data_IF_490197519444
#
_entry.id   IF_490197519444
#
_cell.length_a   1.000
_cell.length_b   1.000
_cell.length_c   1.000
_cell.angle_alpha   90.00
_cell.angle_beta   90.00
_cell.angle_gamma   90.00
#
_symmetry.space_group_name_H-M   'P 1'
#
loop_
_entity.id
_entity.type
_entity.pdbx_description
1 polymer ?
#
# COMPACT_ATOMS: atom_id res chain seq x y z
N UNK A 1 -2.00 -5.11 -56.65
CA UNK A 1 -3.31 -5.16 -56.55
C UNK A 1 -3.61 -5.63 -55.01
N UNK A 2 -3.21 -7.17 -54.72
CA UNK A 2 -2.99 -8.09 -53.57
C UNK A 2 -1.87 -7.45 -52.65
N UNK A 3 -0.94 -6.57 -52.82
CA UNK A 3 0.09 -6.57 -51.71
C UNK A 3 -0.05 -5.01 -50.96
N UNK A 4 -1.51 -4.27 -51.40
CA UNK A 4 -1.91 -3.09 -50.98
C UNK A 4 -3.16 -3.64 -49.84
N UNK A 5 -3.68 -4.85 -50.31
CA UNK A 5 -5.04 -5.57 -49.36
C UNK A 5 -4.13 -5.93 -48.12
N UNK A 6 -3.19 -6.41 -48.30
CA UNK A 6 -2.04 -7.24 -47.45
C UNK A 6 -1.72 -6.28 -46.40
N UNK A 7 -0.84 -4.82 -46.95
CA UNK A 7 -0.85 -4.10 -45.86
C UNK A 7 -2.17 -3.58 -44.98
N UNK A 8 -3.05 -3.05 -45.83
CA UNK A 8 -4.80 -2.67 -45.29
C UNK A 8 -4.59 -3.42 -44.42
N UNK A 9 -4.97 -5.40 -44.12
CA UNK A 9 -5.49 -6.09 -43.65
C UNK A 9 -4.49 -6.27 -42.12
N UNK A 10 -2.64 -6.04 -42.13
CA UNK A 10 -2.44 -5.79 -41.00
C UNK A 10 -1.94 -4.78 -40.05
N UNK A 11 -2.58 -3.64 -41.19
CA UNK A 11 -2.22 -2.15 -40.27
C UNK A 11 -4.20 -2.24 -39.64
N UNK A 12 -4.71 -3.02 -40.21
CA UNK A 12 -6.79 -3.18 -39.46
C UNK A 12 -6.25 -3.85 -38.12
N UNK A 13 -5.59 -4.80 -38.48
CA UNK A 13 -5.51 -6.23 -37.33
C UNK A 13 -4.42 -5.43 -35.94
N UNK A 14 -3.54 -4.76 -36.62
CA UNK A 14 -2.44 -3.87 -35.62
C UNK A 14 -3.40 -2.91 -34.75
N UNK A 15 -4.45 -2.48 -35.47
CA UNK A 15 -4.83 -1.02 -34.44
C UNK A 15 -5.94 -1.68 -33.90
N UNK A 16 -6.32 -2.97 -34.47
CA UNK A 16 -7.26 -3.63 -33.08
C UNK A 16 -6.53 -3.97 -31.93
N UNK A 17 -5.35 -4.72 -31.89
CA UNK A 17 -4.83 -5.13 -31.22
C UNK A 17 -4.29 -3.78 -30.31
N UNK A 18 -4.14 -2.93 -30.78
CA UNK A 18 -3.73 -1.75 -29.79
C UNK A 18 -5.09 -1.12 -29.02
N UNK A 19 -6.02 -1.13 -29.75
CA UNK A 19 -7.56 -0.92 -29.25
C UNK A 19 -7.85 -1.86 -27.64
N UNK A 20 -7.44 -3.40 -28.10
CA UNK A 20 -7.40 -3.82 -27.13
C UNK A 20 -6.78 -4.07 -26.12
N UNK A 21 -5.46 -3.82 -25.87
CA UNK A 21 -4.24 -3.24 -25.03
C UNK A 21 -4.52 -1.83 -24.15
N UNK A 22 -4.79 -0.80 -24.70
CA UNK A 22 -5.34 0.55 -24.67
C UNK A 22 -6.57 0.31 -23.39
N UNK A 23 -7.85 -0.44 -24.13
CA UNK A 23 -9.09 -0.68 -23.35
C UNK A 23 -8.49 -1.58 -22.01
N UNK A 24 -7.53 -2.63 -22.13
CA UNK A 24 -7.23 -3.28 -21.12
C UNK A 24 -6.53 -2.49 -20.04
N UNK A 25 -5.54 -1.84 -20.50
CA UNK A 25 -4.76 -1.09 -19.92
C UNK A 25 -5.35 0.02 -18.32
N UNK A 26 -6.77 0.49 -19.57
CA UNK A 26 -7.26 1.38 -18.93
C UNK A 26 -8.16 0.77 -17.81
N UNK A 27 -8.84 -0.20 -17.83
CA UNK A 27 -9.41 -0.65 -16.79
C UNK A 27 -8.89 -1.54 -15.53
N UNK A 28 -7.34 -1.76 -15.89
CA UNK A 28 -6.05 -1.91 -14.95
C UNK A 28 -5.95 -0.87 -13.96
N UNK A 29 -6.31 0.31 -14.94
CA UNK A 29 -5.60 1.70 -13.89
C UNK A 29 -6.52 2.18 -13.05
N UNK A 30 -8.00 2.32 -14.16
CA UNK A 30 -9.01 2.53 -13.07
C UNK A 30 -9.24 1.85 -11.76
N UNK A 31 -8.70 -0.23 -11.63
CA UNK A 31 -9.04 -0.83 -10.64
C UNK A 31 -7.52 -0.46 -10.04
N UNK A 32 -7.03 0.14 -10.26
CA UNK A 32 -5.55 0.59 -9.40
C UNK A 32 -5.76 2.00 -8.63
N UNK A 33 -6.55 2.53 -9.42
CA UNK A 33 -7.54 4.04 -8.89
C UNK A 33 -7.87 3.75 -7.64
N UNK A 34 -9.01 2.98 -7.85
CA UNK A 34 -10.00 2.26 -6.72
C UNK A 34 -9.06 2.37 -5.19
N UNK A 35 -8.24 1.04 -5.90
CA UNK A 35 -7.03 0.77 -4.91
C UNK A 35 -6.16 1.45 -3.62
N UNK A 36 -5.85 2.59 -4.71
CA UNK A 36 -5.36 3.68 -4.45
C UNK A 36 -5.93 4.57 -3.48
N UNK A 37 -7.30 4.82 -3.59
CA UNK A 37 -8.22 5.48 -3.14
C UNK A 37 -8.93 5.08 -1.81
N UNK A 38 -8.51 4.00 -1.72
CA UNK A 38 -9.16 2.58 -0.04
C UNK A 38 -7.50 3.29 0.39
N UNK A 39 -6.56 2.76 0.06
CA UNK A 39 -4.97 2.58 0.85
C UNK A 39 -4.95 4.55 1.28
N UNK A 40 -5.59 5.63 0.81
CA UNK A 40 -5.53 6.75 1.12
C UNK A 40 -6.58 6.94 1.93
N UNK A 41 -7.69 6.31 2.65
CA UNK A 41 -8.37 6.56 3.16
C UNK A 41 -8.28 5.59 4.40
N UNK A 42 -7.31 4.62 4.69
CA UNK A 42 -6.75 3.67 5.72
C UNK A 42 -5.85 4.62 6.19
N UNK A 43 -4.67 5.29 5.30
CA UNK A 43 -3.55 6.11 5.81
C UNK A 43 -3.99 7.61 6.66
N UNK A 44 -5.48 8.05 6.20
CA UNK A 44 -5.92 9.20 6.89
C UNK A 44 -6.20 8.62 8.38
N UNK A 45 -6.86 7.74 8.34
CA UNK A 45 -7.81 6.95 9.74
C UNK A 45 -6.09 6.74 11.02
N UNK A 46 -5.00 6.23 9.67
CA UNK A 46 -3.96 5.71 10.92
C UNK A 46 -3.53 6.87 11.12
N UNK A 47 -3.27 8.04 10.59
CA UNK A 47 -2.43 9.18 10.83
C UNK A 47 -3.37 10.15 12.10
N UNK A 48 -4.41 9.99 12.19
CA UNK A 48 -6.03 10.79 12.92
C UNK A 48 -5.79 9.68 14.05
N UNK A 49 -5.42 8.84 14.32
CA UNK A 49 -5.65 7.85 15.37
C UNK A 49 -4.50 7.42 16.23
N UNK A 50 -3.12 7.58 15.43
CA UNK A 50 -1.66 8.25 15.55
C UNK A 50 -1.80 9.41 16.59
N UNK A 51 -2.13 10.64 16.03
CA UNK A 51 -1.97 11.71 16.65
C UNK A 51 -2.97 11.96 17.90
N UNK A 52 -3.82 11.08 17.99
CA UNK A 52 -4.81 10.98 19.15
C UNK A 52 -4.29 10.13 20.14
N UNK A 53 -3.55 8.85 19.62
CA UNK A 53 -2.73 8.30 20.86
C UNK A 53 -1.40 8.89 21.04
N UNK A 54 -1.14 10.13 20.54
CA UNK A 54 0.39 10.57 20.56
C UNK A 54 0.09 11.42 21.43
N UNK A 55 -1.27 12.21 21.46
CA UNK A 55 -1.63 13.11 22.47
C UNK A 55 -1.91 13.05 23.75
N UNK A 56 -2.66 11.82 23.79
CA UNK A 56 -3.10 10.84 25.04
C UNK A 56 -1.74 10.61 26.19
N UNK A 57 -0.82 9.54 24.74
CA UNK A 57 0.35 9.88 25.24
C UNK A 57 1.10 11.23 26.18
N UNK A 58 1.36 11.56 25.69
CA UNK A 58 2.08 12.88 26.15
C UNK A 58 1.63 13.96 27.09
N UNK A 59 0.36 13.69 27.51
CA UNK A 59 -0.64 14.26 28.23
C UNK A 59 -0.29 13.41 29.42
N UNK A 60 -0.16 12.08 29.28
CA UNK A 60 0.25 10.89 30.75
C UNK A 60 1.58 11.40 30.92
N UNK A 61 2.67 10.95 30.04
CA UNK A 61 3.98 11.33 30.02
C UNK A 61 4.30 12.23 30.83
N UNK A 62 3.70 13.69 30.62
CA UNK A 62 3.88 14.75 31.20
C UNK A 62 3.60 15.06 32.63
N UNK A 63 1.83 14.56 32.98
CA UNK A 63 1.52 13.50 34.18
C UNK A 63 2.55 13.30 35.34
N UNK A 64 3.05 12.57 34.58
CA UNK A 64 4.38 11.45 35.36
C UNK A 64 5.65 11.99 35.49
N UNK A 65 5.76 13.57 35.10
CA UNK A 65 7.13 14.17 35.01
C UNK A 65 8.42 13.40 33.66
N UNK A 66 7.98 12.80 32.93
CA UNK A 66 8.46 12.29 32.06
C UNK A 66 8.54 13.18 30.81
N UNK A 67 10.19 13.33 30.24
CA UNK A 67 10.48 13.83 29.27
C UNK A 67 10.17 13.27 27.82
N UNK A 68 10.30 11.54 27.62
CA UNK A 68 9.94 11.18 26.70
C UNK A 68 8.81 10.53 26.44
N UNK A 69 7.99 10.34 25.24
CA UNK A 69 7.28 9.38 24.55
C UNK A 69 7.65 8.33 23.52
N UNK A 70 7.44 7.01 23.68
CA UNK A 70 7.53 6.77 22.56
C UNK A 70 6.36 5.95 21.76
N UNK A 71 5.83 5.66 21.07
CA UNK A 71 4.56 4.88 20.40
C UNK A 71 4.96 3.90 19.29
N UNK A 72 5.05 2.85 19.46
CA UNK A 72 4.63 1.61 18.24
C UNK A 72 3.79 1.94 17.28
N UNK A 73 4.40 1.98 16.15
CA UNK A 73 3.18 1.86 15.24
C UNK A 73 2.04 0.53 14.82
N UNK A 74 2.99 -1.06 15.10
CA UNK A 74 2.62 -1.82 15.60
C UNK A 74 1.10 -2.05 16.24
N UNK A 75 1.29 -1.03 17.42
CA UNK A 75 0.19 -0.71 18.38
C UNK A 75 -1.53 -0.21 17.23
N UNK A 76 -0.87 0.54 16.96
CA UNK A 76 -1.69 1.73 16.50
C UNK A 76 -2.24 0.60 14.96
N UNK A 77 -1.61 0.30 14.11
CA UNK A 77 -2.06 -0.71 13.01
C UNK A 77 -2.66 -2.03 13.52
N UNK A 78 -2.97 -2.87 14.46
CA UNK A 78 -3.29 -3.80 14.87
C UNK A 78 -5.24 -3.39 15.19
N UNK A 79 -5.30 -1.64 15.54
CA UNK A 79 -6.74 -1.41 15.72
C UNK A 79 -7.66 -0.91 14.37
N UNK A 80 -6.81 -1.23 13.52
CA UNK A 80 -7.59 -0.99 12.31
C UNK A 80 -7.91 -2.21 11.65
N UNK A 81 -9.00 -2.48 11.46
CA UNK A 81 -9.83 -3.71 10.79
C UNK A 81 -9.30 -3.62 9.17
N UNK A 82 -9.24 -5.25 8.61
CA UNK A 82 -8.72 -5.22 7.48
C UNK A 82 -7.07 -4.85 7.29
N UNK A 83 -6.37 -4.31 7.76
CA UNK A 83 -5.11 -3.73 7.71
C UNK A 83 -4.23 -5.24 7.95
N UNK A 84 -3.21 -5.33 6.56
CA UNK A 84 -1.90 -6.59 6.91
C UNK A 84 -1.66 -6.96 8.03
N UNK A 85 -1.93 -7.96 8.58
CA UNK A 85 -0.84 -8.29 9.96
C UNK A 85 0.12 -10.00 9.59
N UNK A 86 1.36 -9.39 10.48
CA UNK A 86 2.18 -10.56 10.33
C UNK A 86 2.49 -11.31 11.65
N UNK A 87 3.28 -12.47 10.65
CA UNK A 87 3.29 -13.23 11.98
C UNK A 87 4.69 -14.02 11.77
N UNK A 88 5.57 -14.06 12.84
CA UNK A 88 7.04 -14.48 12.78
C UNK A 88 6.59 -16.22 13.35
N UNK A 89 7.45 -16.57 11.61
CA UNK A 89 7.73 -17.95 11.55
C UNK A 89 9.10 -18.64 10.93
N UNK A 90 9.48 -19.02 11.94
CA UNK A 90 11.32 -19.42 11.44
C UNK A 90 12.07 -18.21 11.74
N UNK A 91 11.83 -17.29 12.38
CA UNK A 91 12.47 -15.87 12.92
C UNK A 91 12.39 -15.18 11.31
N UNK A 92 11.37 -15.21 10.45
CA UNK A 92 11.05 -14.76 9.00
C UNK A 92 9.84 -13.95 9.54
N UNK A 93 9.65 -12.57 9.33
CA UNK A 93 8.40 -11.83 9.44
C UNK A 93 7.53 -12.15 8.12
N UNK A 94 6.25 -13.15 7.80
CA UNK A 94 5.56 -13.37 6.74
C UNK A 94 4.44 -12.40 7.05
N UNK A 95 3.51 -11.61 6.33
CA UNK A 95 2.18 -11.15 5.83
C UNK A 95 1.34 -12.49 5.83
N UNK A 96 0.48 -13.11 7.19
CA UNK A 96 -0.39 -14.25 7.12
C UNK A 96 -1.45 -13.61 6.67
N UNK A 97 -2.12 -12.32 6.68
CA UNK A 97 -3.41 -11.65 6.33
C UNK A 97 -3.46 -10.96 5.82
N UNK A 98 -3.43 -10.21 4.49
CA UNK A 98 -3.62 -8.90 3.79
C UNK A 98 -4.82 -8.43 3.54
N UNK A 99 -5.58 -8.89 4.66
CA UNK A 99 -7.10 -8.39 4.24
C UNK A 99 -7.62 -8.59 3.16
N UNK A 100 -8.13 -7.60 2.13
CA UNK A 100 -8.95 -7.31 1.24
C UNK A 100 -7.57 -7.55 0.18
N UNK A 101 -6.72 -7.74 0.54
CA UNK A 101 -5.37 -7.91 -0.39
C UNK A 101 -4.64 -8.97 -1.20
N UNK A 102 -4.03 -8.59 -2.17
CA UNK A 102 -3.48 -9.13 -3.06
C UNK A 102 -1.51 -9.11 -2.53
N UNK A 103 -1.36 -10.06 -2.25
CA UNK A 103 0.47 -9.38 -1.68
C UNK A 103 1.09 -8.93 -2.71
N UNK A 104 0.92 -8.49 -3.90
CA UNK A 104 0.91 -8.01 -5.10
C UNK A 104 0.61 -6.48 -4.35
N UNK A 105 0.28 -6.31 -3.81
CA UNK A 105 -0.20 -4.71 -3.57
C UNK A 105 0.71 -3.88 -2.65
N UNK A 106 1.55 -4.37 -2.30
CA UNK A 106 2.73 -3.06 -1.86
C UNK A 106 3.84 -3.18 -2.89
N UNK A 107 4.11 -3.55 -3.91
CA UNK A 107 3.92 -3.03 -5.95
C UNK A 107 3.47 -1.43 -5.44
N UNK A 108 2.75 -1.10 -5.14
CA UNK A 108 2.11 0.27 -5.15
C UNK A 108 2.26 0.78 -4.05
N UNK A 109 2.37 0.78 -3.23
CA UNK A 109 2.87 1.24 -2.11
C UNK A 109 4.19 2.82 -2.59
N UNK A 110 3.98 4.37 -2.32
CA UNK A 110 5.00 4.91 -2.59
C UNK A 110 5.66 4.62 -1.28
N UNK A 111 6.93 4.63 -1.69
CA UNK A 111 8.40 4.39 -0.98
C UNK A 111 8.62 5.04 0.32
N UNK A 112 7.76 6.48 0.59
CA UNK A 112 7.47 7.21 1.66
C UNK A 112 6.61 5.97 2.52
N UNK A 113 6.13 5.11 2.71
CA UNK A 113 5.70 3.53 4.11
C UNK A 113 6.74 2.48 3.79
N UNK A 114 7.86 2.59 3.37
CA UNK A 114 8.74 2.00 3.63
C UNK A 114 9.68 2.12 4.65
N UNK A 115 9.94 3.51 5.26
CA UNK A 115 10.72 4.29 5.86
C UNK A 115 10.83 3.71 6.80
N UNK A 116 9.74 3.39 7.46
CA UNK A 116 9.51 3.05 9.15
C UNK A 116 10.01 2.04 9.46
N UNK A 117 10.27 0.68 8.25
CA UNK A 117 10.52 -0.67 8.90
C UNK A 117 12.00 -1.24 8.88
N UNK A 118 12.90 -0.20 8.18
CA UNK A 118 14.20 -0.38 8.02
C UNK A 118 15.85 0.11 9.25
N UNK A 119 15.07 0.89 10.27
CA UNK A 119 15.41 0.98 10.98
C UNK A 119 15.79 1.02 12.11
N UNK A 120 15.36 -0.48 13.23
CA UNK A 120 16.21 -1.35 14.44
C UNK A 120 17.14 -2.42 14.04
N UNK A 121 17.99 -1.80 12.97
CA UNK A 121 19.09 -2.71 13.17
C UNK A 121 20.42 -2.44 13.05
N UNK A 122 20.82 -1.36 14.18
CA UNK A 122 21.88 -1.15 15.09
C UNK A 122 22.09 -0.20 16.03
N UNK A 123 22.12 -1.19 17.28
CA UNK A 123 22.69 -0.16 18.13
C UNK A 123 23.02 -1.32 19.26
N UNK A 124 24.52 -1.79 19.25
CA UNK A 124 25.30 -2.53 19.94
C UNK A 124 26.60 -1.89 19.89
#
# INVERSE_FOLDING_TARGET
ADDLALVLQSLRSFAASLTKIVAEKREEQKAREKLAAKWKAHEEKLLESLIDTFKKKCMREAELERCEASISFASLVREISEFPTHVIVDSQHLVENWGDGAASWWYYVPWSCFFIQHTSAHSR
#
